data_IF_990076899360
#
_entry.id   IF_990076899360
#
_cell.length_a   1.000
_cell.length_b   1.000
_cell.length_c   1.000
_cell.angle_alpha   90.00
_cell.angle_beta   90.00
_cell.angle_gamma   90.00
#
_symmetry.space_group_name_H-M   'P 1'
#
loop_
_entity.id
_entity.type
_entity.pdbx_description
1 polymer ?
#
# COMPACT_ATOMS: atom_id res chain seq x y z
N UNK A 1 -11.65 13.13 11.45
CA UNK A 1 -10.37 12.74 12.32
C UNK A 1 -10.20 10.95 12.52
N UNK A 2 -11.36 10.53 13.86
CA UNK A 2 -10.89 9.25 13.78
C UNK A 2 -10.68 7.84 12.81
N UNK A 3 -11.58 8.42 11.71
CA UNK A 3 -11.77 7.43 10.47
C UNK A 3 -10.39 7.56 9.65
N UNK A 4 -9.94 8.80 10.00
CA UNK A 4 -7.96 8.76 9.29
C UNK A 4 -7.52 7.72 9.85
N UNK A 5 -7.32 8.08 11.34
CA UNK A 5 -6.59 7.25 12.02
C UNK A 5 -6.48 5.21 12.24
N UNK A 6 -8.06 5.58 12.15
CA UNK A 6 -8.19 3.87 12.15
C UNK A 6 -8.27 3.24 10.67
N UNK A 7 -8.31 4.19 9.37
CA UNK A 7 -7.92 3.42 8.16
C UNK A 7 -6.23 3.55 8.07
N UNK A 8 -5.76 4.35 8.30
CA UNK A 8 -3.73 4.75 7.97
C UNK A 8 -3.19 3.60 9.33
N UNK A 9 -3.89 3.47 10.59
CA UNK A 9 -2.99 2.37 11.47
C UNK A 9 -3.74 1.20 11.16
N UNK A 10 -4.75 0.82 10.45
CA UNK A 10 -4.99 -0.37 10.23
C UNK A 10 -4.60 -0.69 8.76
N UNK A 11 -3.96 -0.04 7.88
CA UNK A 11 -3.47 -0.16 6.61
C UNK A 11 -2.22 -0.85 7.03
N UNK A 12 -1.14 -0.55 8.32
CA UNK A 12 -0.45 -0.46 8.65
C UNK A 12 -0.21 -2.52 9.11
N UNK A 13 -1.37 -3.12 9.69
CA UNK A 13 -1.42 -4.08 9.75
C UNK A 13 -1.53 -4.81 8.60
N UNK A 14 -2.51 -4.28 7.55
CA UNK A 14 -2.24 -5.27 6.13
C UNK A 14 -1.35 -5.06 5.42
N UNK A 15 -0.83 -4.16 5.45
CA UNK A 15 0.73 -4.15 4.83
C UNK A 15 1.50 -5.12 5.36
N UNK A 16 1.72 -5.86 6.16
CA UNK A 16 2.24 -7.05 6.13
C UNK A 16 2.40 -7.94 5.25
N UNK A 17 1.47 -7.88 4.03
CA UNK A 17 1.67 -9.04 3.15
C UNK A 17 2.21 -8.64 1.87
N UNK A 18 3.46 -6.97 2.33
CA UNK A 18 4.44 -6.55 1.82
C UNK A 18 5.62 -7.11 2.08
N UNK A 19 5.65 -7.32 3.49
CA UNK A 19 6.59 -8.00 3.84
C UNK A 19 7.03 -9.86 3.27
N UNK A 20 8.66 -9.87 3.14
CA UNK A 20 9.13 -10.77 2.02
C UNK A 20 9.88 -11.64 3.01
N UNK A 21 9.73 -12.77 3.85
CA UNK A 21 9.63 -13.37 5.35
C UNK A 21 11.81 -13.52 5.03
N UNK A 22 11.56 -14.22 3.85
CA UNK A 22 13.05 -15.06 3.42
C UNK A 22 13.93 -13.99 3.41
N UNK A 23 13.94 -12.85 2.64
CA UNK A 23 14.71 -11.81 2.55
C UNK A 23 14.91 -10.55 3.50
N UNK A 24 13.65 -10.85 4.37
CA UNK A 24 13.62 -9.71 5.31
C UNK A 24 13.20 -8.16 4.70
N UNK A 25 13.16 -7.88 3.82
CA UNK A 25 12.76 -7.01 3.34
C UNK A 25 11.13 -6.45 2.56
N UNK A 26 11.07 -4.87 2.33
CA UNK A 26 9.68 -5.12 2.14
C UNK A 26 9.26 -4.37 1.01
N UNK A 27 8.59 -4.72 0.30
CA UNK A 27 8.49 -4.87 -1.36
C UNK A 27 7.59 -3.53 -2.00
N UNK A 28 6.98 -2.67 -0.73
CA UNK A 28 6.48 -1.45 -1.60
C UNK A 28 6.68 -0.31 -0.33
N UNK A 29 7.13 0.90 -0.32
CA UNK A 29 7.62 1.91 0.42
C UNK A 29 6.15 2.23 1.18
N UNK A 30 4.87 3.12 0.84
CA UNK A 30 4.28 3.55 1.59
C UNK A 30 3.89 2.07 2.41
N UNK A 31 3.91 1.04 2.28
CA UNK A 31 3.16 -0.11 3.08
C UNK A 31 4.26 0.04 4.18
N UNK A 32 5.45 -0.58 3.61
CA UNK A 32 6.33 -0.19 5.15
C UNK A 32 6.36 0.63 5.75
N UNK A 33 6.23 2.56 5.01
CA UNK A 33 5.67 3.66 6.00
C UNK A 33 4.88 3.28 6.89
N UNK A 34 3.47 2.60 6.27
CA UNK A 34 2.35 2.49 6.73
C UNK A 34 2.74 1.82 8.49
N UNK A 35 3.52 0.28 8.20
CA UNK A 35 3.82 -0.50 9.35
C UNK A 35 4.81 0.04 10.63
N UNK A 36 5.58 1.14 9.92
CA UNK A 36 6.25 2.19 10.83
C UNK A 36 5.44 2.70 11.25
N UNK A 37 4.49 3.68 11.17
CA UNK A 37 3.18 4.24 12.18
C UNK A 37 2.28 3.39 12.50
N UNK A 38 1.90 1.86 12.43
CA UNK A 38 1.76 0.77 12.95
C UNK A 38 2.24 1.03 14.20
N UNK A 39 2.75 0.14 14.22
CA UNK A 39 4.73 0.29 15.04
C UNK A 39 4.25 1.14 15.99
N UNK A 40 4.82 2.69 15.94
CA UNK A 40 4.94 3.69 16.85
C UNK A 40 3.13 3.83 17.40
N UNK A 41 2.13 3.64 16.73
CA UNK A 41 1.20 3.93 17.80
C UNK A 41 0.53 2.73 18.49
N UNK A 42 1.37 1.58 17.98
CA UNK A 42 1.07 0.22 18.89
C UNK A 42 1.95 -0.10 20.21
N UNK A 43 3.23 0.64 19.82
CA UNK A 43 4.40 0.73 21.30
C UNK A 43 4.44 2.37 21.68
N UNK A 44 2.80 3.03 21.21
CA UNK A 44 2.68 3.56 22.33
C UNK A 44 1.93 3.27 23.47
N UNK A 45 1.55 2.09 23.38
CA UNK A 45 0.87 1.26 24.63
C UNK A 45 -0.91 1.90 25.50
N UNK A 46 -0.57 1.46 26.22
CA UNK A 46 -2.60 2.44 26.96
C UNK A 46 -3.21 1.98 26.02
N UNK A 47 -3.28 0.76 25.88
CA UNK A 47 -4.55 0.06 24.63
C UNK A 47 -4.94 1.40 23.67
N UNK A 48 -4.04 2.21 23.37
CA UNK A 48 -4.37 2.87 22.13
C UNK A 48 -4.94 1.97 20.98
N UNK A 49 -4.06 1.08 20.54
CA UNK A 49 -3.80 0.48 19.57
C UNK A 49 -3.61 -1.28 20.01
N UNK A 50 -4.91 -1.75 19.84
CA UNK A 50 -5.03 -3.15 19.97
C UNK A 50 -4.93 -4.67 18.84
N UNK A 51 -4.26 -5.70 18.54
CA UNK A 51 -4.71 -6.19 17.47
C UNK A 51 -4.69 -7.99 18.24
N UNK A 52 -5.69 -8.47 18.18
CA UNK A 52 -5.96 -10.01 18.70
C UNK A 52 -6.11 -10.63 17.43
N UNK A 53 -5.49 -12.05 18.09
CA UNK A 53 -5.91 -12.95 17.08
C UNK A 53 -7.61 -13.41 17.41
N UNK A 54 -7.80 -13.60 16.72
CA UNK A 54 -9.67 -14.35 16.72
C UNK A 54 -9.85 -15.23 15.69
N UNK A 55 -11.40 -15.96 15.46
CA UNK A 55 -11.95 -17.12 14.58
C UNK A 55 -12.83 -16.39 13.72
N UNK A 56 -12.35 -16.02 12.43
CA UNK A 56 -13.72 -15.77 11.92
C UNK A 56 -14.99 -16.49 11.48
N UNK A 57 -16.42 -16.04 11.08
CA UNK A 57 -17.01 -16.77 10.96
C UNK A 57 -17.20 -17.75 10.27
N UNK A 58 -16.22 -17.90 8.96
CA UNK A 58 -15.88 -18.76 8.51
C UNK A 58 -14.84 -20.57 9.29
N UNK A 59 -14.97 -20.28 10.54
CA UNK A 59 -13.72 -21.07 11.26
C UNK A 59 -12.31 -20.84 10.70
N UNK A 60 -11.76 -19.77 9.96
CA UNK A 60 -10.71 -19.60 10.07
C UNK A 60 -9.78 -18.81 11.00
N UNK A 61 -8.68 -18.41 11.05
CA UNK A 61 -7.81 -17.62 11.76
C UNK A 61 -8.30 -16.34 11.39
N UNK A 62 -8.31 -15.08 11.94
CA UNK A 62 -8.40 -13.85 11.98
C UNK A 62 -8.10 -12.96 12.89
N UNK A 63 -7.73 -11.48 12.58
CA UNK A 63 -7.21 -10.54 13.18
C UNK A 63 -8.30 -9.89 13.55
N UNK A 64 -8.61 -8.97 15.22
CA UNK A 64 -9.42 -7.79 15.53
C UNK A 64 -8.61 -7.01 15.66
N UNK A 65 -8.44 -6.15 15.11
CA UNK A 65 -7.91 -4.63 15.08
C UNK A 65 -8.86 -3.37 15.83
N UNK A 66 -8.31 -2.84 16.97
CA UNK A 66 -8.88 -1.65 17.49
C UNK A 66 -8.17 -0.69 17.57
N UNK A 67 -8.59 0.72 17.81
CA UNK A 67 -8.19 1.72 18.11
C UNK A 67 -8.88 2.61 19.28
N UNK A 68 -8.69 2.98 20.10
CA UNK A 68 -9.24 3.48 21.15
C UNK A 68 -9.57 4.88 20.59
N UNK A 69 -10.89 5.64 20.03
CA UNK A 69 -10.94 7.00 19.80
C UNK A 69 -10.56 7.69 21.14
N UNK A 70 -10.58 7.30 22.11
CA UNK A 70 -10.54 8.61 22.81
C UNK A 70 -8.92 8.79 23.64
N UNK A 71 -8.62 8.02 22.85
CA UNK A 71 -6.56 7.98 23.84
C UNK A 71 -5.87 8.56 22.06
N UNK A 72 -6.75 9.00 21.03
CA UNK A 72 -5.96 9.84 19.58
C UNK A 72 -5.30 10.97 20.24
N UNK A 73 -5.80 12.27 21.15
CA UNK A 73 -4.96 12.99 21.46
C UNK A 73 -4.21 12.67 22.65
N UNK A 74 -4.34 11.73 23.34
CA UNK A 74 -3.54 11.74 24.56
C UNK A 74 -2.13 10.78 24.69
N UNK A 75 -2.45 9.81 23.76
CA UNK A 75 -1.64 8.92 23.38
C UNK A 75 -1.08 8.68 21.94
N UNK A 76 -2.04 8.64 21.13
CA UNK A 76 -1.66 8.56 19.64
C UNK A 76 -1.16 9.79 19.20
N UNK A 77 -1.30 11.37 19.23
CA UNK A 77 -0.87 12.35 19.09
C UNK A 77 0.74 12.48 19.35
N UNK A 78 0.83 12.52 20.87
CA UNK A 78 2.25 12.63 21.33
C UNK A 78 3.17 11.81 20.87
N UNK A 79 2.87 10.15 20.60
CA UNK A 79 3.77 9.52 20.05
C UNK A 79 4.41 9.25 18.87
N UNK A 80 2.95 9.86 18.13
CA UNK A 80 3.65 10.32 16.49
C UNK A 80 4.23 11.71 15.84
N UNK A 81 4.12 12.66 16.89
CA UNK A 81 4.63 13.93 17.28
C UNK A 81 6.60 13.98 17.39
N UNK A 82 6.72 12.71 18.66
CA UNK A 82 8.17 12.09 18.69
C UNK A 82 8.44 11.89 17.49
N UNK A 83 8.08 10.50 17.11
CA UNK A 83 8.54 9.79 15.82
C UNK A 83 8.50 11.11 14.72
N UNK A 84 7.57 11.77 14.51
CA UNK A 84 8.31 12.77 13.32
C UNK A 84 9.06 13.93 13.64
N UNK A 85 9.38 14.27 14.64
CA UNK A 85 10.47 14.99 15.50
C UNK A 85 11.64 14.86 14.69
N UNK A 86 12.10 13.44 15.44
CA UNK A 86 13.23 12.27 15.40
C UNK A 86 13.44 12.02 13.48
N UNK A 87 12.26 11.82 13.02
CA UNK A 87 12.66 11.35 11.47
C UNK A 87 12.56 12.91 10.53
N UNK A 88 12.06 13.93 10.95
CA UNK A 88 12.70 15.05 10.48
C UNK A 88 14.16 15.77 10.73
N UNK A 89 14.15 15.89 11.98
CA UNK A 89 15.64 15.93 12.49
C UNK A 89 16.87 15.22 11.49
N UNK A 90 16.60 14.45 11.33
CA UNK A 90 17.28 13.17 10.97
C UNK A 90 17.76 13.56 9.38
N UNK A 91 16.29 13.47 8.56
CA UNK A 91 16.11 13.84 7.47
C UNK A 91 16.54 15.09 7.21
N UNK A 92 16.52 16.65 7.89
CA UNK A 92 16.89 17.49 7.48
C UNK A 92 19.16 17.93 8.12
N UNK A 93 18.93 17.01 8.37
CA UNK A 93 20.59 17.35 8.75
C UNK A 93 21.20 16.08 7.86
N UNK A 94 20.62 15.06 7.09
CA UNK A 94 21.03 14.01 6.30
C UNK A 94 21.85 13.24 7.18
N UNK A 95 21.33 12.97 7.91
CA UNK A 95 22.02 12.19 9.06
C UNK A 95 21.37 11.10 8.61
N UNK A 96 22.12 10.63 7.56
CA UNK A 96 21.63 8.65 7.07
C UNK A 96 22.02 7.46 8.17
N UNK A 97 23.18 7.44 8.99
CA UNK A 97 23.48 6.85 9.47
C UNK A 97 22.41 6.34 10.89
N UNK A 98 21.81 7.50 11.42
CA UNK A 98 21.15 7.03 12.64
C UNK A 98 19.54 7.65 11.85
N UNK A 99 19.31 8.36 10.82
CA UNK A 99 17.80 8.19 10.64
C UNK A 99 17.94 6.78 9.66
N UNK A 100 18.91 6.17 8.97
CA UNK A 100 18.51 4.17 8.57
C UNK A 100 18.16 3.74 9.75
N UNK A 101 18.97 3.63 10.77
CA UNK A 101 18.98 2.76 12.07
C UNK A 101 17.45 3.24 12.11
N UNK A 102 17.27 4.47 12.73
CA UNK A 102 15.58 4.58 13.95
C UNK A 102 14.75 4.34 12.45
N UNK A 103 14.92 4.62 11.33
CA UNK A 103 13.59 4.36 10.57
C UNK A 103 13.43 1.74 10.61
N UNK A 104 14.62 1.75 10.17
CA UNK A 104 14.65 0.37 10.29
C UNK A 104 14.18 -0.16 11.15
N UNK A 105 14.42 0.23 12.47
CA UNK A 105 14.04 0.10 13.77
C UNK A 105 12.75 -0.53 14.28
N UNK A 106 11.56 0.77 13.81
CA UNK A 106 10.08 0.60 13.64
C UNK A 106 9.63 -0.12 12.38
N UNK A 107 10.53 -0.95 11.34
CA UNK A 107 10.47 -1.39 10.35
C UNK A 107 10.34 -3.20 10.68
N UNK A 108 10.86 -3.36 11.70
CA UNK A 108 11.16 -4.81 12.17
C UNK A 108 9.93 -5.76 12.12
N UNK A 109 10.14 -6.76 11.86
CA UNK A 109 8.77 -7.66 11.76
C UNK A 109 9.24 -8.85 12.78
N UNK A 110 8.72 -8.69 14.14
CA UNK A 110 8.84 -9.94 15.16
C UNK A 110 7.94 -11.24 15.21
N UNK A 111 8.53 -12.19 15.74
CA UNK A 111 7.45 -13.48 14.76
C UNK A 111 6.11 -13.23 15.20
N UNK A 112 5.54 -12.71 16.41
CA UNK A 112 4.31 -12.27 16.35
C UNK A 112 3.25 -11.60 15.29
N UNK A 113 4.09 -10.52 14.12
CA UNK A 113 3.57 -10.10 13.53
C UNK A 113 3.63 -10.99 12.17
N UNK A 114 4.99 -11.72 12.58
CA UNK A 114 4.90 -12.82 11.51
C UNK A 114 4.05 -14.28 11.51
N UNK A 115 3.43 -14.25 12.43
CA UNK A 115 1.80 -14.67 12.52
C UNK A 115 0.42 -14.52 11.75
N UNK A 116 0.61 -12.96 12.74
CA UNK A 116 -0.89 -11.67 11.77
C UNK A 116 -0.22 -11.55 10.35
N UNK A 117 0.93 -11.83 9.56
CA UNK A 117 1.24 -11.73 8.27
C UNK A 117 0.48 -13.04 7.36
N UNK A 118 0.46 -13.79 8.16
CA UNK A 118 0.13 -15.26 7.42
C UNK A 118 -1.86 -15.45 7.40
N UNK A 119 -2.09 -14.60 8.39
CA UNK A 119 -3.48 -14.59 8.74
C UNK A 119 -4.03 -13.39 7.43
N UNK A 120 -3.22 -12.00 7.57
CA UNK A 120 -3.29 -11.02 6.85
C UNK A 120 -3.65 -11.36 4.97
N UNK A 121 -2.27 -12.25 4.73
CA UNK A 121 -2.38 -12.96 3.38
C UNK A 121 -3.61 -14.05 3.14
N UNK A 122 -3.63 -14.74 3.88
CA UNK A 122 -5.26 -15.41 3.88
C UNK A 122 -6.27 -14.89 3.46
N UNK A 123 -6.29 -13.86 4.57
CA UNK A 123 -7.52 -12.76 4.42
C UNK A 123 -7.72 -11.56 3.25
N UNK A 124 -6.59 -11.66 2.73
CA UNK A 124 -6.71 -10.82 1.40
C UNK A 124 -7.82 -11.02 0.29
N UNK A 125 -8.04 -9.74 -0.30
CA UNK A 125 -9.25 -9.53 -1.13
C UNK A 125 -8.19 -8.78 -2.44
N UNK A 126 -8.36 -9.64 -3.84
CA UNK A 126 -7.58 -9.45 -5.05
C UNK A 126 -8.02 -8.14 -4.88
N UNK A 127 -6.96 -7.19 -5.61
CA UNK A 127 -7.03 -5.63 -6.24
C UNK A 127 -7.96 -5.42 -7.03
N UNK A 128 -8.64 -4.55 -6.87
CA UNK A 128 -9.56 -4.10 -7.94
C UNK A 128 -8.72 -3.77 -9.28
N UNK A 129 -9.33 -3.94 -10.72
CA UNK A 129 -8.98 -3.17 -11.88
C UNK A 129 -10.02 -2.45 -12.07
N UNK A 130 -9.25 -1.11 -12.39
CA UNK A 130 -10.08 0.31 -12.92
C UNK A 130 -10.24 0.02 -14.65
N UNK A 131 -11.17 0.28 -15.28
CA UNK A 131 -11.51 0.51 -16.24
C UNK A 131 -11.46 2.18 -16.62
N UNK A 132 -10.74 2.83 -17.73
CA UNK A 132 -10.21 4.06 -17.55
C UNK A 132 -11.73 4.80 -19.14
N UNK A 133 -12.37 5.41 -18.88
CA UNK A 133 -12.34 6.75 -19.80
C UNK A 133 -11.45 6.65 -20.98
N UNK A 134 -12.22 6.48 -22.38
CA UNK A 134 -11.02 7.18 -23.52
C UNK A 134 -11.69 8.91 -23.70
N UNK A 135 -11.01 9.72 -24.25
CA UNK A 135 -11.04 11.21 -24.64
C UNK A 135 -11.32 10.86 -26.56
N UNK A 136 -12.55 10.94 -26.91
CA UNK A 136 -12.42 11.33 -28.54
C UNK A 136 -12.54 12.83 -28.98
N UNK A 137 -11.86 13.15 -29.68
CA UNK A 137 -12.18 14.56 -30.45
C UNK A 137 -13.70 13.80 -31.48
N UNK A 138 -13.97 15.35 -31.56
CA UNK A 138 -15.45 15.38 -32.59
C UNK A 138 -14.69 15.29 -33.86
N UNK A 139 -15.53 14.91 -35.00
CA UNK A 139 -14.49 14.94 -36.38
C UNK A 139 -14.21 16.45 -37.41
N UNK A 140 -14.43 17.68 -36.56
CA UNK A 140 -14.12 18.70 -36.72
C UNK A 140 -13.20 19.54 -35.60
N UNK A 141 -12.75 18.71 -34.61
CA UNK A 141 -12.11 18.78 -33.38
C UNK A 141 -12.43 20.06 -32.79
N UNK A 142 -13.76 20.79 -32.39
CA UNK A 142 -14.66 21.53 -32.08
C UNK A 142 -14.66 20.65 -30.30
N UNK A 143 -15.07 19.37 -30.23
CA UNK A 143 -15.51 18.79 -29.18
C UNK A 143 -14.19 17.66 -28.59
N UNK A 144 -14.72 17.74 -27.09
CA UNK A 144 -14.23 16.33 -26.66
C UNK A 144 -15.26 15.49 -25.74
N UNK A 145 -15.12 14.54 -26.53
CA UNK A 145 -16.30 13.84 -25.39
C UNK A 145 -15.78 12.16 -24.76
N UNK A 146 -16.48 12.06 -23.95
CA UNK A 146 -15.64 10.65 -23.10
C UNK A 146 -16.22 9.77 -23.91
N UNK A 147 -16.06 8.36 -23.59
CA UNK A 147 -16.37 6.86 -24.48
C UNK A 147 -16.31 6.22 -22.94
N UNK A 148 -17.08 5.86 -22.22
CA UNK A 148 -17.11 5.07 -20.86
C UNK A 148 -17.45 4.14 -21.60
N UNK A 149 -16.12 3.04 -20.98
CA UNK A 149 -17.05 1.44 -20.66
C UNK A 149 -16.95 0.65 -19.47
N UNK A 150 -17.77 -1.13 -19.91
CA UNK A 150 -18.09 -1.25 -18.52
C UNK A 150 -17.21 -1.58 -17.33
N UNK A 151 -17.38 -1.72 -16.46
CA UNK A 151 -17.03 -2.03 -15.55
C UNK A 151 -16.56 -3.70 -15.35
N UNK A 152 -16.79 -4.22 -16.08
CA UNK A 152 -16.11 -5.48 -16.23
C UNK A 152 -15.16 -6.17 -17.00
N UNK A 153 -14.16 -7.36 -17.26
CA UNK A 153 -13.19 -7.75 -17.44
C UNK A 153 -13.08 -7.42 -19.10
N UNK A 154 -14.82 -7.52 -19.51
CA UNK A 154 -14.27 -7.31 -21.22
C UNK A 154 -14.23 -5.98 -22.15
N UNK A 155 -14.74 -4.87 -20.85
CA UNK A 155 -14.77 -3.19 -20.82
C UNK A 155 -13.45 -2.97 -20.64
N UNK A 156 -12.68 -3.85 -19.50
CA UNK A 156 -10.90 -3.38 -19.38
C UNK A 156 -10.45 -3.14 -20.66
N UNK A 157 -10.62 -4.58 -21.39
CA UNK A 157 -9.94 -4.98 -22.21
C UNK A 157 -10.27 -4.19 -23.65
N UNK A 158 -11.32 -4.04 -23.81
CA UNK A 158 -11.99 -2.74 -24.91
C UNK A 158 -11.63 -1.69 -24.57
N UNK A 159 -11.33 -1.12 -23.64
CA UNK A 159 -10.69 0.13 -23.02
C UNK A 159 -9.58 0.46 -23.59
N UNK A 160 -8.12 -0.78 -23.84
CA UNK A 160 -7.08 -0.37 -24.19
C UNK A 160 -6.87 -0.81 -25.62
N UNK A 161 -7.74 -1.75 -26.46
CA UNK A 161 -7.93 -2.16 -27.74
C UNK A 161 -7.99 -0.48 -28.49
N UNK A 162 -9.31 -0.35 -28.09
CA UNK A 162 -9.60 0.85 -28.37
C UNK A 162 -8.76 2.71 -28.33
N UNK A 163 -8.29 2.25 -27.45
CA UNK A 163 -7.42 3.42 -26.89
C UNK A 163 -6.33 3.44 -27.76
N UNK A 164 -5.22 2.52 -28.64
CA UNK A 164 -4.03 2.82 -29.02
C UNK A 164 -4.32 2.27 -30.28
N UNK A 165 -3.40 3.07 -31.69
CA UNK A 165 -3.67 2.41 -32.79
C UNK A 165 -2.74 1.56 -32.94
N UNK A 166 -2.76 0.43 -34.30
CA UNK A 166 -2.20 -0.58 -34.30
C UNK A 166 -0.68 0.04 -34.55
N UNK A 167 -0.92 1.16 -35.09
CA UNK A 167 0.85 1.25 -35.50
C UNK A 167 1.93 1.69 -34.28
N UNK A 168 1.44 2.60 -33.26
CA UNK A 168 1.68 2.59 -31.65
C UNK A 168 2.40 1.20 -31.10
N UNK A 169 1.54 -0.06 -31.24
CA UNK A 169 1.51 -0.99 -30.65
C UNK A 169 2.66 -2.22 -31.69
N UNK A 170 2.92 -1.47 -32.94
CA UNK A 170 3.50 -2.43 -33.65
C UNK A 170 5.33 -1.69 -33.15
N UNK A 171 5.17 -0.27 -33.19
CA UNK A 171 6.22 0.58 -32.86
C UNK A 171 6.82 -0.40 -31.67
N UNK A 172 5.98 -0.09 -30.36
CA UNK A 172 6.21 -0.94 -29.17
C UNK A 172 7.05 -2.36 -29.33
N UNK A 173 6.26 -3.03 -29.96
CA UNK A 173 6.62 -4.87 -30.34
C UNK A 173 7.93 -4.82 -30.84
N UNK A 174 8.40 -4.00 -31.61
CA UNK A 174 9.87 -3.83 -32.66
C UNK A 174 10.75 -3.53 -31.47
N UNK A 175 10.53 -2.58 -30.68
CA UNK A 175 11.64 -1.81 -29.30
C UNK A 175 11.71 -3.17 -28.33
N UNK A 176 10.63 -3.46 -27.77
CA UNK A 176 10.86 -4.65 -27.33
C UNK A 176 11.46 -5.94 -28.09
N UNK A 177 11.80 -6.14 -29.26
CA UNK A 177 12.62 -7.23 -29.80
C UNK A 177 14.07 -6.52 -29.78
N UNK A 178 13.97 -5.39 -30.11
CA UNK A 178 15.54 -4.75 -30.29
C UNK A 178 16.39 -5.54 -28.53
N UNK A 179 15.43 -4.90 -27.79
CA UNK A 179 15.79 -4.99 -26.47
C UNK A 179 15.70 -5.95 -25.81
N UNK A 180 14.96 -7.29 -25.81
CA UNK A 180 15.24 -8.40 -25.32
C UNK A 180 15.85 -8.64 -24.33
N UNK A 181 17.06 -9.32 -25.09
CA UNK A 181 18.52 -9.70 -24.63
C UNK A 181 18.73 -9.34 -23.45
N UNK A 182 18.27 -8.07 -22.86
CA UNK A 182 18.88 -7.47 -22.01
C UNK A 182 17.62 -7.85 -20.54
N UNK A 183 16.91 -8.54 -20.74
CA UNK A 183 15.85 -8.99 -19.82
C UNK A 183 15.95 -10.66 -19.85
N UNK A 184 16.86 -11.37 -20.86
CA UNK A 184 16.23 -13.01 -20.73
C UNK A 184 17.51 -12.78 -21.59
N UNK A 185 18.15 -13.95 -20.92
CA UNK A 185 19.43 -14.70 -21.29
C UNK A 185 18.96 -15.70 -22.03
#
# INVERSE_FOLDING_TARGET
MYTNWMSEIRAGLVALEYFQPDSKTWGQAHCYARYVLFRVCLEAGQGFVTVTETTGHDGQPNLHFKLDRSKIMDVGFPAMEEFLKKLQGDKSTGNAADGQAFFKHWGEVSDEHLRWRDIVVKRRKPRNLFVQTKLVKSSDGSEVHCEDYEASTAGLIQSFVERHPKEAIQELLELWKEQRSMFYD
#
